data_IF_947644837618
#
_entry.id   IF_947644837618
#
_cell.length_a   1.000
_cell.length_b   1.000
_cell.length_c   1.000
_cell.angle_alpha   90.00
_cell.angle_beta   90.00
_cell.angle_gamma   90.00
#
_symmetry.space_group_name_H-M   'P 1'
#
loop_
_entity.id
_entity.type
_entity.pdbx_description
1 polymer ?
#
# COMPACT_ATOMS: atom_id res chain seq x y z
N UNK A 1 3.42 11.09 -1.44
CA UNK A 1 1.90 10.54 -1.79
C UNK A 1 1.09 10.54 -0.29
N UNK A 2 1.85 10.39 0.59
CA UNK A 2 1.00 10.08 1.41
C UNK A 2 0.53 11.22 2.30
N UNK A 3 1.18 12.51 2.12
CA UNK A 3 0.65 13.61 2.57
C UNK A 3 -0.81 13.98 1.31
N UNK A 4 -0.01 14.19 0.61
CA UNK A 4 -1.35 14.06 -1.15
C UNK A 4 -3.09 13.70 -0.72
N UNK A 5 -1.93 12.57 -0.58
CA UNK A 5 -3.50 11.33 0.05
C UNK A 5 -4.17 11.50 1.68
N UNK A 6 -3.44 12.48 1.93
CA UNK A 6 -4.09 12.32 3.70
C UNK A 6 -3.86 10.95 4.47
N UNK A 7 -2.71 9.99 3.75
CA UNK A 7 -2.56 9.05 4.79
C UNK A 7 -2.36 9.06 5.64
N UNK A 8 -2.10 8.08 6.88
CA UNK A 8 -1.72 7.60 8.10
C UNK A 8 -1.60 6.54 8.64
N UNK A 9 -1.49 5.93 9.64
CA UNK A 9 -1.38 4.53 9.93
C UNK A 9 -2.50 3.51 10.12
N UNK A 10 -2.51 2.68 9.38
CA UNK A 10 -3.41 1.63 9.38
C UNK A 10 -4.87 1.91 10.40
N UNK A 11 -4.24 1.63 11.81
CA UNK A 11 -4.93 1.78 12.60
C UNK A 11 -5.92 2.67 12.56
N UNK A 12 -5.33 3.87 11.86
CA UNK A 12 -6.68 5.52 11.87
C UNK A 12 -7.48 5.03 10.93
N UNK A 13 -7.84 3.88 10.43
CA UNK A 13 -8.76 3.56 9.01
C UNK A 13 -9.77 2.80 9.98
N UNK A 14 -11.45 2.65 9.99
CA UNK A 14 -12.27 2.16 9.92
C UNK A 14 -11.95 0.88 9.83
N UNK A 15 -12.08 0.55 8.26
CA UNK A 15 -12.25 -0.59 7.73
C UNK A 15 -10.26 -1.59 7.97
N UNK A 16 -9.70 -0.68 8.06
CA UNK A 16 -8.06 -1.76 8.22
C UNK A 16 -7.79 -2.06 9.79
N UNK A 17 -8.77 -1.60 11.01
CA UNK A 17 -8.57 -1.88 12.36
C UNK A 17 -9.37 -2.66 13.20
N UNK A 18 -10.29 -3.32 12.01
CA UNK A 18 -11.14 -4.22 12.99
C UNK A 18 -10.72 -5.33 13.86
N UNK A 19 -9.47 -5.49 12.97
CA UNK A 19 -8.66 -7.04 13.21
C UNK A 19 -7.18 -6.69 14.14
N UNK A 20 -6.67 -5.52 14.46
CA UNK A 20 -5.56 -5.23 15.11
C UNK A 20 -4.42 -5.23 14.64
N UNK A 21 -4.31 -6.36 13.55
CA UNK A 21 -3.04 -7.21 13.22
C UNK A 21 -2.84 -6.14 11.70
N UNK A 22 -1.22 -4.94 12.02
CA UNK A 22 -0.77 -4.24 11.16
C UNK A 22 0.09 -4.81 10.27
N UNK A 23 0.96 -6.09 10.68
CA UNK A 23 2.32 -6.32 10.43
C UNK A 23 2.37 -8.01 10.68
N UNK A 24 2.84 -8.49 9.45
CA UNK A 24 2.98 -10.12 9.76
C UNK A 24 4.78 -10.42 9.47
N UNK A 25 5.28 -11.52 10.34
CA UNK A 25 6.21 -11.42 10.52
C UNK A 25 7.39 -12.41 8.80
N UNK A 26 8.31 -11.43 8.54
CA UNK A 26 8.62 -11.90 7.58
C UNK A 26 8.12 -11.19 6.11
N UNK A 27 7.09 -10.68 6.17
CA UNK A 27 6.75 -9.36 5.16
C UNK A 27 7.06 -8.35 5.06
N UNK A 28 7.24 -7.52 3.98
CA UNK A 28 7.41 -5.90 4.03
C UNK A 28 6.22 -5.66 3.38
N UNK A 29 5.29 -4.76 3.45
CA UNK A 29 4.62 -4.42 2.70
C UNK A 29 4.98 -3.07 1.72
N UNK A 30 6.25 -2.33 2.07
CA UNK A 30 6.58 -1.71 0.98
C UNK A 30 7.32 -2.44 0.38
N UNK A 31 8.30 -3.38 0.52
CA UNK A 31 8.69 -3.71 -0.77
C UNK A 31 7.72 -4.95 -1.80
N UNK A 32 6.85 -5.37 -1.14
CA UNK A 32 5.17 -5.73 -2.00
C UNK A 32 5.01 -4.64 -2.66
N UNK A 33 4.61 -3.28 -2.02
CA UNK A 33 4.24 -2.44 -2.60
C UNK A 33 5.02 -1.53 -3.84
N UNK A 34 6.27 -1.78 -3.93
CA UNK A 34 7.47 -1.61 -4.90
C UNK A 34 7.53 -2.66 -6.06
N UNK A 35 7.05 -3.73 -5.68
CA UNK A 35 7.12 -4.89 -6.67
C UNK A 35 5.68 -4.95 -7.12
N UNK A 36 4.62 -5.02 -6.90
CA UNK A 36 3.40 -4.37 -7.54
C UNK A 36 3.16 -3.39 -8.56
N UNK A 37 3.84 -1.82 -8.06
CA UNK A 37 4.23 -1.10 -9.58
C UNK A 37 4.84 -1.61 -10.19
N UNK A 38 6.00 -2.04 -9.99
CA UNK A 38 6.51 -2.55 -10.85
C UNK A 38 5.80 -3.42 -11.78
N UNK A 39 5.13 -4.52 -11.19
CA UNK A 39 4.52 -5.57 -12.39
C UNK A 39 3.48 -4.60 -13.38
N UNK A 40 2.70 -3.23 -12.44
CA UNK A 40 1.82 -2.48 -13.26
C UNK A 40 2.40 -2.07 -14.26
N UNK A 41 3.72 -1.36 -14.27
CA UNK A 41 4.59 -0.69 -15.45
C UNK A 41 4.64 -1.98 -16.73
N UNK A 42 5.09 -2.98 -16.41
CA UNK A 42 5.29 -4.20 -17.15
C UNK A 42 3.75 -4.44 -17.68
N UNK A 43 2.94 -4.41 -17.01
CA UNK A 43 1.15 -4.96 -18.05
C UNK A 43 0.76 -3.44 -18.57
N UNK A 44 1.84 -2.40 -18.75
CA UNK A 44 1.17 -1.05 -19.20
C UNK A 44 0.40 -0.34 -18.54
N UNK A 45 0.56 -0.48 -17.57
CA UNK A 45 -0.72 0.65 -16.67
C UNK A 45 0.34 1.93 -16.54
N UNK A 46 -0.22 3.26 -16.99
CA UNK A 46 0.61 4.51 -16.87
C UNK A 46 0.48 4.64 -15.30
N UNK A 47 1.34 5.68 -15.10
CA UNK A 47 1.11 6.45 -13.65
C UNK A 47 0.16 7.35 -13.44
N UNK A 48 -0.52 7.45 -14.35
CA UNK A 48 -1.54 8.36 -14.05
C UNK A 48 -3.05 7.36 -13.40
N UNK A 49 -2.98 6.46 -14.27
CA UNK A 49 -3.93 4.83 -13.80
C UNK A 49 -3.62 4.23 -12.80
N UNK A 50 -2.50 4.61 -12.35
CA UNK A 50 -1.80 4.47 -10.70
C UNK A 50 -2.17 5.14 -9.63
#
# INVERSE_FOLDING_TARGET
DTEKYKLGHPSSFHYLNQSNCYQLDGVSDAEEYLAKRRAMDVVGISPEEQ
#
